data_IF_404893675967
#
_entry.id   IF_404893675967
#
_cell.length_a   1.000
_cell.length_b   1.000
_cell.length_c   1.000
_cell.angle_alpha   90.00
_cell.angle_beta   90.00
_cell.angle_gamma   90.00
#
_symmetry.space_group_name_H-M   'P 1'
#
loop_
_entity.id
_entity.type
_entity.pdbx_description
1 polymer ?
#
# COMPACT_ATOMS: atom_id res chain seq x y z
N UNK A 1 22.25 13.88 1.70
CA UNK A 1 21.67 13.95 0.42
C UNK A 1 20.71 15.04 0.52
N UNK A 2 21.43 17.09 0.30
CA UNK A 2 20.20 17.52 0.81
C UNK A 2 19.00 17.59 -0.29
N UNK A 3 17.74 18.37 -0.09
CA UNK A 3 16.77 18.55 -1.02
C UNK A 3 17.42 19.65 -2.01
N UNK A 4 17.16 19.09 -3.33
CA UNK A 4 17.74 19.93 -4.55
C UNK A 4 15.75 20.56 -5.25
N UNK A 5 14.87 20.53 -4.25
CA UNK A 5 13.81 21.06 -4.65
C UNK A 5 14.18 22.64 -5.29
N UNK A 6 13.52 22.95 -6.50
CA UNK A 6 13.14 24.37 -6.77
C UNK A 6 12.61 24.90 -6.06
N UNK A 7 13.65 26.36 -5.59
CA UNK A 7 13.30 27.08 -4.85
C UNK A 7 11.71 28.05 -5.02
N UNK A 8 11.60 28.79 -4.00
CA UNK A 8 10.17 29.75 -3.89
C UNK A 8 10.41 30.65 -4.61
N UNK A 9 10.02 31.92 -4.31
CA UNK A 9 9.97 33.37 -4.92
C UNK A 9 11.24 34.20 -4.18
N UNK A 10 11.80 33.66 -3.33
CA UNK A 10 12.86 34.24 -2.31
C UNK A 10 13.99 33.57 -2.87
N UNK A 11 14.08 32.54 -4.33
CA UNK A 11 15.51 32.03 -5.32
C UNK A 11 16.21 31.44 -4.15
N UNK A 12 16.04 31.09 -2.61
CA UNK A 12 16.64 30.57 -1.91
C UNK A 12 16.55 29.12 -1.81
N UNK A 13 17.36 28.33 -1.55
CA UNK A 13 17.61 26.78 -1.69
C UNK A 13 17.60 26.41 -0.35
N UNK A 14 17.39 25.00 -0.02
CA UNK A 14 17.12 24.23 1.18
C UNK A 14 18.66 24.45 2.11
N UNK A 15 19.83 24.52 1.31
CA UNK A 15 21.08 24.55 1.82
C UNK A 15 21.27 25.68 2.35
N UNK A 16 20.79 27.01 1.58
CA UNK A 16 21.04 28.50 2.39
C UNK A 16 20.59 28.17 3.41
N UNK A 17 19.38 28.06 3.69
CA UNK A 17 18.34 28.47 4.72
C UNK A 17 19.08 27.84 5.77
N UNK A 18 19.70 26.80 6.06
CA UNK A 18 19.96 25.75 7.28
C UNK A 18 21.76 26.01 7.30
N UNK A 19 22.08 27.04 6.40
CA UNK A 19 23.70 27.50 6.84
C UNK A 19 23.02 29.14 7.13
N UNK A 20 22.61 29.45 7.16
CA UNK A 20 22.06 31.04 7.57
C UNK A 20 20.91 31.21 8.67
N UNK A 21 20.22 30.27 9.27
CA UNK A 21 19.18 29.78 10.25
C UNK A 21 19.26 31.23 11.30
N UNK A 22 20.41 31.30 11.79
CA UNK A 22 20.63 31.77 12.74
C UNK A 22 20.03 33.06 12.82
N UNK A 23 20.31 33.91 11.41
CA UNK A 23 19.78 35.05 11.03
C UNK A 23 18.62 35.20 10.51
N UNK A 24 18.07 34.25 9.42
CA UNK A 24 16.46 34.31 8.81
C UNK A 24 15.65 33.53 9.85
N UNK A 25 15.91 33.23 11.49
CA UNK A 25 14.95 32.64 12.06
C UNK A 25 14.07 33.56 12.73
N UNK A 26 14.60 34.60 13.10
CA UNK A 26 13.84 36.26 13.91
C UNK A 26 12.37 36.46 12.71
N UNK A 27 12.83 36.36 11.52
CA UNK A 27 11.49 37.14 11.07
C UNK A 27 10.57 35.99 9.77
N UNK A 28 10.37 35.36 10.18
CA UNK A 28 9.52 33.93 9.89
C UNK A 28 8.47 34.76 9.35
N UNK A 29 7.51 35.42 10.35
CA UNK A 29 6.03 36.05 9.77
C UNK A 29 5.87 36.53 8.53
N UNK A 30 6.93 37.73 8.12
CA UNK A 30 6.62 38.27 6.87
C UNK A 30 6.81 37.47 5.63
N UNK A 31 7.48 36.23 5.25
CA UNK A 31 7.41 35.71 4.75
C UNK A 31 6.09 34.34 4.16
N UNK A 32 5.09 34.53 4.48
CA UNK A 32 3.86 33.33 4.34
C UNK A 32 2.86 34.16 3.48
N UNK A 33 3.25 35.15 3.08
CA UNK A 33 2.18 35.98 1.97
C UNK A 33 2.23 35.81 0.26
N UNK A 34 3.42 35.27 0.16
CA UNK A 34 3.40 35.43 -1.76
C UNK A 34 4.03 33.68 -1.99
N UNK A 35 3.50 33.11 -2.72
CA UNK A 35 3.26 32.07 -3.37
C UNK A 35 3.71 32.13 -5.25
N UNK A 36 4.89 31.43 -6.17
CA UNK A 36 4.59 31.49 -7.41
C UNK A 36 4.54 30.22 -7.69
N UNK A 37 3.02 30.59 -8.33
CA UNK A 37 2.57 29.22 -9.09
C UNK A 37 3.29 29.13 -10.67
N UNK A 38 3.29 27.66 -10.89
CA UNK A 38 4.14 27.33 -11.76
C UNK A 38 2.88 26.11 -12.56
N UNK A 39 3.41 26.67 -13.75
CA UNK A 39 2.23 25.80 -14.69
C UNK A 39 2.98 24.45 -15.11
N UNK A 40 2.67 23.51 -14.88
CA UNK A 40 3.28 21.56 -15.71
C UNK A 40 2.34 21.21 -16.60
N UNK A 41 2.70 20.60 -17.98
CA UNK A 41 1.95 20.13 -18.65
C UNK A 41 1.53 18.82 -18.39
N UNK A 42 0.63 18.44 -18.18
CA UNK A 42 -0.09 16.81 -18.04
C UNK A 42 0.26 16.00 -19.28
N UNK A 43 0.53 16.76 -20.46
CA UNK A 43 0.95 16.46 -21.80
C UNK A 43 1.84 16.83 -22.52
N UNK A 44 2.66 16.09 -23.57
CA UNK A 44 3.62 16.78 -24.42
C UNK A 44 3.28 18.14 -25.13
N UNK A 45 1.95 17.80 -25.52
CA UNK A 45 1.25 19.57 -26.84
C UNK A 45 -0.04 19.70 -25.90
N UNK A 46 0.40 20.68 -24.90
CA UNK A 46 -1.13 21.09 -24.10
C UNK A 46 -1.95 22.37 -24.51
N UNK A 47 -3.05 22.12 -25.90
CA UNK A 47 -3.33 23.09 -26.37
C UNK A 47 -4.36 23.90 -25.51
N UNK A 48 -4.69 24.09 -24.41
CA UNK A 48 -5.65 24.26 -23.42
C UNK A 48 -5.21 24.55 -22.00
N UNK A 49 -5.17 25.63 -21.11
CA UNK A 49 -4.95 25.89 -20.04
C UNK A 49 -5.24 24.52 -18.99
N UNK A 50 -6.72 24.06 -19.48
CA UNK A 50 -6.90 23.30 -18.58
C UNK A 50 -5.92 21.66 -18.42
N UNK A 51 -4.72 21.76 -19.46
CA UNK A 51 -4.36 20.52 -19.49
C UNK A 51 -2.90 20.96 -18.96
N UNK A 52 -2.74 21.89 -17.98
CA UNK A 52 -1.85 21.79 -17.04
C UNK A 52 -1.86 22.11 -15.70
N UNK A 53 -1.17 21.56 -14.96
CA UNK A 53 -1.30 21.55 -13.39
C UNK A 53 -0.24 22.34 -12.67
N UNK A 54 -1.39 23.30 -12.03
CA UNK A 54 -0.93 24.46 -11.58
C UNK A 54 -0.37 23.61 -10.11
N UNK A 55 1.03 24.13 -9.89
CA UNK A 55 2.06 23.95 -8.68
C UNK A 55 2.56 25.20 -8.02
N UNK A 56 1.89 25.18 -7.01
CA UNK A 56 2.18 26.37 -5.82
C UNK A 56 3.77 25.87 -5.45
N UNK A 57 4.39 26.32 -5.75
CA UNK A 57 6.32 26.66 -5.30
C UNK A 57 6.35 27.39 -3.87
N UNK A 58 6.10 27.18 -2.89
CA UNK A 58 6.53 27.72 -1.52
C UNK A 58 7.64 28.08 -1.04
N UNK A 59 8.03 29.00 -0.65
CA UNK A 59 9.12 29.12 0.52
C UNK A 59 10.12 28.07 1.41
N UNK A 60 10.96 27.98 1.11
CA UNK A 60 12.01 26.47 2.52
C UNK A 60 11.74 26.83 3.26
N UNK A 61 11.07 27.87 3.85
CA UNK A 61 10.73 28.36 5.48
C UNK A 61 9.12 27.90 5.61
N UNK A 62 8.38 28.22 4.39
CA UNK A 62 6.91 27.79 4.72
C UNK A 62 6.81 25.92 4.56
N UNK A 63 7.70 25.23 3.61
CA UNK A 63 8.05 24.32 3.28
C UNK A 63 8.29 23.29 4.86
N UNK A 64 9.49 24.10 5.34
CA UNK A 64 9.58 23.68 6.82
C UNK A 64 8.47 23.94 8.29
N UNK A 65 7.68 24.88 8.33
CA UNK A 65 6.95 25.52 9.14
C UNK A 65 5.71 23.90 8.61
N UNK A 66 5.22 24.03 7.63
CA UNK A 66 4.36 23.03 7.42
C UNK A 66 4.54 21.67 7.92
N UNK A 67 5.94 21.14 7.37
CA UNK A 67 6.10 19.74 7.77
C UNK A 67 6.31 19.37 8.86
N UNK A 68 6.64 21.01 10.18
CA UNK A 68 6.28 20.58 10.91
C UNK A 68 4.86 20.07 11.89
N UNK A 69 3.91 20.94 11.28
CA UNK A 69 2.57 21.15 11.23
C UNK A 69 2.02 19.66 11.17
N UNK A 70 2.49 19.27 9.91
CA UNK A 70 2.34 18.17 9.76
C UNK A 70 2.59 16.31 10.08
N UNK A 71 4.30 16.88 10.83
CA UNK A 71 4.84 15.67 12.05
C UNK A 71 3.89 15.75 13.19
N UNK A 72 3.04 16.90 13.73
CA UNK A 72 2.72 17.07 14.95
C UNK A 72 1.14 16.19 14.70
N UNK A 73 0.72 16.58 13.69
CA UNK A 73 -0.52 16.11 13.16
C UNK A 73 -0.64 14.33 12.92
N UNK A 74 0.37 13.87 12.63
CA UNK A 74 0.51 12.64 12.03
C UNK A 74 0.58 11.56 13.39
N UNK A 75 0.94 12.41 14.68
CA UNK A 75 1.24 11.67 15.67
C UNK A 75 -0.64 11.14 16.23
N UNK A 76 -1.54 12.22 15.61
CA UNK A 76 -2.76 12.17 15.93
C UNK A 76 -3.40 12.01 14.69
N UNK A 77 -3.25 11.73 13.70
CA UNK A 77 -3.74 11.14 12.20
C UNK A 77 -4.23 9.35 12.70
N UNK A 78 -3.72 8.76 13.42
CA UNK A 78 -4.06 7.27 13.69
C UNK A 78 -5.09 7.25 14.12
N UNK A 79 -5.40 8.17 14.88
CA UNK A 79 -6.91 7.99 16.05
C UNK A 79 -8.10 8.29 14.88
N UNK A 80 -7.69 9.57 14.39
CA UNK A 80 -8.62 10.23 13.29
C UNK A 80 -9.44 9.51 12.26
N UNK A 81 -8.38 8.95 11.69
CA UNK A 81 -8.53 7.80 10.07
C UNK A 81 -9.14 7.05 10.49
N UNK A 82 -10.23 6.95 9.52
CA UNK A 82 -11.10 5.46 9.96
C UNK A 82 -10.35 4.23 9.65
N UNK A 83 -10.80 3.07 10.68
CA UNK A 83 -10.51 1.57 10.37
C UNK A 83 -10.76 1.05 9.09
N UNK A 84 -11.49 1.69 8.25
CA UNK A 84 -12.15 0.92 6.99
C UNK A 84 -11.49 1.14 5.45
N UNK A 85 -10.35 1.49 5.75
CA UNK A 85 -9.37 2.15 4.44
C UNK A 85 -8.91 0.99 4.17
N UNK A 86 -8.81 0.15 3.98
CA UNK A 86 -8.26 -1.28 4.02
C UNK A 86 -8.55 -2.08 2.30
N UNK A 87 -8.09 -2.35 1.54
CA UNK A 87 -8.16 -2.73 0.20
C UNK A 87 -8.92 -4.25 0.16
N UNK A 88 -9.04 -5.05 1.84
CA UNK A 88 -9.57 -6.13 1.36
C UNK A 88 -11.02 -6.13 1.36
N UNK A 89 -11.83 -5.17 1.16
CA UNK A 89 -13.45 -4.83 1.28
C UNK A 89 -13.90 -5.08 -0.22
N UNK A 90 -12.64 -5.50 -1.35
CA UNK A 90 -12.99 -5.02 -2.83
C UNK A 90 -13.06 -6.68 -3.17
N UNK A 91 -12.43 -7.65 -1.96
CA UNK A 91 -12.58 -8.85 -2.38
C UNK A 91 -13.72 -9.03 -1.29
N UNK A 92 -14.28 -8.77 -0.51
CA UNK A 92 -15.46 -9.49 0.00
C UNK A 92 -17.01 -9.15 -1.28
N UNK A 93 -16.85 -8.37 -1.92
CA UNK A 93 -18.06 -8.34 -3.09
C UNK A 93 -18.01 -9.56 -3.44
N UNK A 94 -17.20 -10.16 -3.90
CA UNK A 94 -17.24 -11.20 -5.22
C UNK A 94 -17.94 -12.97 -4.21
N UNK A 95 -17.27 -12.98 -3.17
CA UNK A 95 -17.90 -14.24 -2.61
C UNK A 95 -19.49 -13.43 -2.39
N UNK A 96 -19.82 -12.71 -2.05
CA UNK A 96 -21.23 -12.46 -1.18
C UNK A 96 -22.33 -12.62 -2.21
N UNK A 97 -21.49 -13.28 -3.96
CA UNK A 97 -22.62 -13.80 -4.37
C UNK A 97 -22.98 -15.04 -4.18
N UNK A 98 -22.94 -15.27 -3.05
CA UNK A 98 -23.55 -16.58 -2.74
C UNK A 98 -24.80 -15.98 -1.73
N UNK A 99 -24.90 -14.53 -1.30
CA UNK A 99 -25.93 -14.50 -0.45
C UNK A 99 -26.74 -13.80 -1.64
N UNK A 100 -27.79 -14.06 -2.13
CA UNK A 100 -28.62 -13.13 -2.87
C UNK A 100 -29.05 -11.80 -3.12
N UNK A 101 -28.01 -11.03 -2.17
CA UNK A 101 -28.10 -9.75 -2.23
C UNK A 101 -27.13 -8.39 -3.21
N UNK A 102 -27.85 -8.00 -4.41
CA UNK A 102 -27.41 -6.90 -5.22
C UNK A 102 -26.82 -6.22 -5.10
N UNK A 103 -25.56 -5.75 -4.91
CA UNK A 103 -24.37 -4.93 -4.83
C UNK A 103 -23.72 -4.40 -5.72
N UNK A 104 -23.27 -2.88 -4.76
CA UNK A 104 -22.71 -1.61 -5.95
C UNK A 104 -21.56 -1.03 -5.48
N UNK A 105 -20.36 -1.21 -6.07
CA UNK A 105 -19.57 -0.24 -5.96
C UNK A 105 -19.39 0.75 -6.79
N UNK A 106 -19.37 2.10 -5.63
CA UNK A 106 -18.92 3.23 -6.33
C UNK A 106 -17.66 3.98 -6.06
N UNK A 107 -16.97 4.25 -7.28
CA UNK A 107 -15.78 5.06 -6.94
C UNK A 107 -16.45 6.55 -7.42
N UNK A 108 -15.80 7.55 -6.23
CA UNK A 108 -15.89 9.01 -6.26
C UNK A 108 -14.78 9.39 -6.76
N UNK A 109 -14.72 10.66 -7.58
CA UNK A 109 -13.72 11.16 -8.10
C UNK A 109 -14.24 12.74 -7.54
N UNK A 110 -13.03 13.63 -6.80
CA UNK A 110 -13.48 14.88 -5.98
C UNK A 110 -13.03 15.67 -7.13
N UNK A 111 -13.44 16.94 -7.91
CA UNK A 111 -13.30 17.72 -8.27
C UNK A 111 -12.72 18.99 -7.67
N UNK A 112 -11.07 18.86 -8.38
CA UNK A 112 -10.29 19.95 -7.44
C UNK A 112 -9.93 19.99 -5.66
N UNK A 113 -10.02 18.59 -5.48
CA UNK A 113 -10.20 17.96 -3.94
C UNK A 113 -9.65 19.12 -2.93
N UNK A 114 -8.41 20.22 -3.20
CA UNK A 114 -7.83 21.01 -2.23
C UNK A 114 -8.16 22.75 -2.53
N UNK A 115 -8.70 22.55 -3.73
CA UNK A 115 -8.79 24.16 -4.20
C UNK A 115 -10.44 24.46 -3.55
N UNK A 116 -11.39 23.83 -3.49
CA UNK A 116 -12.71 23.62 -2.92
C UNK A 116 -12.90 23.73 -1.70
N UNK A 117 -12.09 23.77 -0.72
CA UNK A 117 -12.84 23.20 0.65
C UNK A 117 -12.87 24.31 1.33
N UNK A 118 -14.01 25.07 1.81
CA UNK A 118 -14.23 26.33 2.59
C UNK A 118 -13.43 25.64 3.64
N UNK A 119 -12.90 27.30 4.05
CA UNK A 119 -11.93 27.78 5.44
C UNK A 119 -12.99 26.86 7.19
N UNK A 120 -13.95 27.88 7.17
CA UNK A 120 -14.82 27.44 8.38
C UNK A 120 -15.22 26.38 8.44
N UNK A 121 -15.41 25.45 7.19
CA UNK A 121 -16.20 23.91 7.25
C UNK A 121 -14.33 23.64 7.87
N UNK A 122 -13.32 23.32 7.24
CA UNK A 122 -11.72 22.87 7.72
C UNK A 122 -11.54 23.16 9.35
N UNK A 123 -11.59 24.81 9.89
CA UNK A 123 -11.52 25.25 11.12
C UNK A 123 -12.59 24.77 11.93
N UNK A 124 -14.11 24.36 11.62
CA UNK A 124 -14.97 23.94 12.48
C UNK A 124 -14.77 22.37 13.15
N UNK A 125 -14.16 22.04 11.90
CA UNK A 125 -13.71 19.84 11.82
C UNK A 125 -12.92 20.47 12.59
N UNK A 126 -11.37 21.33 12.82
CA UNK A 126 -10.27 21.32 13.37
C UNK A 126 -10.44 21.48 14.72
N UNK A 127 -11.75 22.11 15.06
CA UNK A 127 -11.88 22.87 16.53
C UNK A 127 -12.75 21.78 17.17
N UNK A 128 -13.58 20.83 16.36
CA UNK A 128 -13.76 19.30 16.82
C UNK A 128 -12.94 18.56 17.15
N UNK A 129 -11.98 18.07 16.04
CA UNK A 129 -11.02 17.28 16.02
C UNK A 129 -9.90 17.37 17.29
N UNK A 130 -10.22 18.97 17.85
CA UNK A 130 -9.76 19.23 19.21
C UNK A 130 -10.04 19.00 20.38
N UNK A 131 -11.41 18.78 20.47
CA UNK A 131 -12.17 18.83 21.62
C UNK A 131 -13.16 17.49 21.58
N UNK A 132 -13.51 16.83 20.94
CA UNK A 132 -14.15 15.43 20.81
C UNK A 132 -13.33 14.49 19.62
N UNK A 133 -12.64 13.75 19.72
CA UNK A 133 -12.12 12.34 19.36
C UNK A 133 -13.14 11.72 18.25
N UNK A 134 -13.65 12.32 16.80
CA UNK A 134 -14.64 11.89 15.75
C UNK A 134 -14.21 10.24 15.84
N UNK A 135 -15.03 9.77 15.65
CA UNK A 135 -15.18 8.04 15.16
C UNK A 135 -14.50 7.85 14.06
N UNK A 136 -14.78 8.61 12.57
CA UNK A 136 -14.43 8.48 11.55
C UNK A 136 -14.12 9.60 10.55
N UNK A 137 -12.88 9.75 10.06
CA UNK A 137 -12.34 10.71 9.08
C UNK A 137 -11.78 9.69 7.72
N UNK A 138 -12.45 10.18 6.66
CA UNK A 138 -12.11 10.20 4.97
C UNK A 138 -11.80 11.21 4.20
N UNK A 139 -10.79 11.42 4.00
CA UNK A 139 -10.04 12.73 3.05
C UNK A 139 -9.64 11.83 1.78
N UNK A 140 -10.23 11.19 0.75
CA UNK A 140 -9.38 10.72 -0.34
C UNK A 140 -10.13 11.44 -1.53
N UNK A 141 -9.23 11.80 -2.53
CA UNK A 141 -9.85 11.75 -3.66
C UNK A 141 -10.56 11.08 -4.98
N UNK A 142 -9.92 9.55 -4.18
CA UNK A 142 -10.30 8.76 -4.87
C UNK A 142 -10.85 7.90 -3.96
N UNK A 143 -12.19 7.74 -3.48
CA UNK A 143 -13.08 6.91 -2.55
C UNK A 143 -13.91 6.00 -3.21
N UNK A 144 -13.57 4.52 -2.38
CA UNK A 144 -14.67 3.65 -2.89
C UNK A 144 -15.71 3.27 -2.25
N UNK A 145 -17.26 3.30 -2.16
CA UNK A 145 -17.84 3.25 -1.98
C UNK A 145 -18.98 2.19 -1.82
N UNK A 146 -19.35 1.16 -0.82
CA UNK A 146 -20.01 0.22 -0.82
C UNK A 146 -21.50 0.11 -0.88
N UNK A 147 -22.08 0.00 -1.52
CA UNK A 147 -23.78 0.22 -0.92
C UNK A 147 -24.51 -0.83 -1.66
N UNK A 148 -25.95 -1.59 -1.16
CA UNK A 148 -26.45 -2.03 -2.04
C UNK A 148 -27.14 -1.80 -3.32
N UNK A 149 -27.41 -2.40 -4.24
CA UNK A 149 -28.01 -2.08 -6.06
C UNK A 149 -29.09 -2.18 -5.74
N UNK A 150 -30.18 -1.04 -4.48
CA UNK A 150 -31.16 -0.68 -4.84
C UNK A 150 -31.35 0.62 -5.10
N UNK A 151 -32.41 0.88 -5.62
CA UNK A 151 -32.52 2.56 -5.46
C UNK A 151 -32.95 3.67 -4.43
N UNK A 152 -33.37 3.25 -3.59
CA UNK A 152 -34.07 3.61 -2.64
C UNK A 152 -32.66 3.91 -1.42
N UNK A 153 -31.80 3.04 -1.56
CA UNK A 153 -30.38 2.82 -0.87
C UNK A 153 -29.56 3.96 -1.96
N UNK A 154 -29.53 3.79 -2.80
CA UNK A 154 -29.02 4.60 -3.80
C UNK A 154 -28.79 6.13 -3.86
N UNK A 155 -30.35 6.44 -3.66
CA UNK A 155 -31.28 7.51 -3.25
C UNK A 155 -30.66 8.33 -2.03
N UNK A 156 -30.25 7.27 -0.84
CA UNK A 156 -30.00 7.92 0.37
C UNK A 156 -29.05 8.47 0.41
N UNK A 157 -28.15 7.33 -0.62
CA UNK A 157 -26.65 7.81 -0.29
C UNK A 157 -26.46 9.19 -1.35
N UNK A 158 -26.84 9.08 -2.17
CA UNK A 158 -27.17 10.48 -3.10
C UNK A 158 -27.21 11.95 -2.41
N UNK A 159 -28.37 11.80 -1.51
CA UNK A 159 -28.48 12.69 -0.61
C UNK A 159 -27.56 13.07 0.89
N UNK A 160 -27.16 12.01 0.90
CA UNK A 160 -25.72 12.47 2.06
C UNK A 160 -24.69 12.97 1.16
N UNK A 161 -24.40 12.33 0.06
CA UNK A 161 -23.51 12.77 -0.97
C UNK A 161 -23.31 14.90 -1.03
N UNK A 162 -24.84 14.83 -1.44
CA UNK A 162 -24.93 16.09 -1.68
C UNK A 162 -25.47 16.92 -0.45
N UNK A 163 -25.54 16.66 0.37
CA UNK A 163 -25.35 17.00 1.89
C UNK A 163 -24.29 17.32 1.94
N UNK A 164 -23.37 16.36 2.71
CA UNK A 164 -21.76 16.86 2.12
C UNK A 164 -21.23 17.77 0.83
N UNK A 165 -21.76 17.57 -0.05
CA UNK A 165 -21.23 19.03 -1.20
C UNK A 165 -21.39 20.20 -0.80
N UNK A 166 -22.95 20.19 0.22
CA UNK A 166 -23.00 21.47 0.56
C UNK A 166 -22.26 21.92 2.03
N UNK A 167 -22.12 21.29 2.67
CA UNK A 167 -21.43 21.78 3.80
C UNK A 167 -20.02 21.78 3.93
N UNK A 168 -19.48 21.33 2.70
CA UNK A 168 -17.85 21.03 2.59
C UNK A 168 -17.41 22.02 1.27
N UNK A 169 -18.20 22.42 0.86
CA UNK A 169 -17.92 23.08 -0.41
C UNK A 169 -17.13 22.12 -1.41
N UNK A 170 -16.67 20.89 -1.18
CA UNK A 170 -16.51 19.80 -1.90
C UNK A 170 -17.26 19.58 -3.10
N UNK A 171 -16.71 19.65 -4.63
CA UNK A 171 -17.63 19.13 -5.64
C UNK A 171 -17.04 18.00 -6.08
N UNK A 172 -18.47 16.93 -6.40
CA UNK A 172 -18.37 15.39 -6.67
C UNK A 172 -17.69 15.40 -8.28
N UNK A 173 -17.01 15.12 -8.79
CA UNK A 173 -16.86 14.98 -10.19
C UNK A 173 -17.70 13.68 -10.73
N UNK A 174 -18.95 13.72 -11.11
CA UNK A 174 -20.13 12.40 -11.52
C UNK A 174 -19.78 12.34 -12.63
N UNK A 175 -18.99 12.97 -13.70
CA UNK A 175 -18.86 12.31 -15.00
C UNK A 175 -17.36 11.69 -15.06
N UNK A 176 -16.18 11.97 -13.87
CA UNK A 176 -15.27 11.00 -14.01
C UNK A 176 -15.50 9.78 -12.68
N UNK A 177 -16.32 10.24 -11.78
CA UNK A 177 -16.73 8.96 -10.89
C UNK A 177 -17.37 7.78 -11.95
N UNK A 178 -17.49 6.46 -11.12
CA UNK A 178 -17.46 5.48 -11.59
C UNK A 178 -18.36 4.60 -11.21
N UNK A 179 -18.94 3.58 -11.47
CA UNK A 179 -19.98 2.73 -11.05
C UNK A 179 -19.91 1.39 -11.84
N UNK A 180 -20.02 0.61 -10.65
CA UNK A 180 -19.87 -1.58 -11.00
C UNK A 180 -20.49 -2.03 -10.21
N UNK A 181 -21.20 -3.01 -10.71
CA UNK A 181 -22.32 -3.62 -10.39
C UNK A 181 -22.15 -5.50 -9.97
N UNK A 182 -22.78 -5.73 -9.26
CA UNK A 182 -22.46 -7.42 -8.83
C UNK A 182 -23.52 -8.20 -10.60
N UNK A 183 -22.73 -9.40 -10.47
CA UNK A 183 -23.21 -10.00 -11.44
C UNK A 183 -24.73 -10.38 -11.51
N UNK A 184 -25.41 -10.43 -10.30
CA UNK A 184 -27.01 -10.33 -9.81
C UNK A 184 -27.48 -9.84 -10.57
N UNK A 185 -27.27 -8.46 -10.63
CA UNK A 185 -27.82 -7.09 -10.76
C UNK A 185 -28.22 -7.17 -12.24
N UNK A 186 -29.44 -7.16 -12.13
CA UNK A 186 -30.33 -7.25 -13.60
C UNK A 186 -29.77 -5.45 -14.31
N UNK A 187 -29.25 -5.61 -15.65
CA UNK A 187 -28.98 -4.79 -16.30
C UNK A 187 -29.93 -3.49 -16.41
N UNK A 188 -31.24 -3.23 -16.83
CA UNK A 188 -32.79 -2.58 -16.32
C UNK A 188 -31.83 -1.50 -15.01
N UNK A 189 -31.90 -2.47 -13.95
CA UNK A 189 -31.62 -1.92 -12.63
C UNK A 189 -30.23 -1.05 -12.69
N UNK A 190 -29.27 -1.82 -13.26
CA UNK A 190 -28.20 -0.83 -13.38
C UNK A 190 -28.22 0.46 -14.35
N UNK A 191 -28.85 0.20 -15.66
CA UNK A 191 -29.07 1.72 -16.50
C UNK A 191 -30.04 2.36 -15.16
N UNK A 192 -31.06 2.60 -14.55
CA UNK A 192 -31.57 2.97 -13.93
C UNK A 192 -30.80 4.25 -12.25
N UNK A 193 -30.04 3.02 -11.91
CA UNK A 193 -29.38 3.68 -11.23
C UNK A 193 -27.96 4.61 -11.49
N UNK A 194 -27.49 4.08 -12.79
CA UNK A 194 -26.66 4.86 -13.50
C UNK A 194 -27.22 6.13 -14.08
N UNK A 195 -28.40 6.54 -14.69
CA UNK A 195 -29.15 7.77 -14.95
C UNK A 195 -29.25 8.37 -13.90
N UNK A 196 -29.88 7.90 -12.57
CA UNK A 196 -30.22 8.74 -11.12
C UNK A 196 -28.86 9.22 -10.07
N UNK A 197 -27.53 8.48 -10.50
CA UNK A 197 -26.94 9.19 -9.99
C UNK A 197 -25.43 9.48 -11.26
N UNK A 198 -26.28 9.52 -12.45
CA UNK A 198 -25.18 10.41 -13.25
C UNK A 198 -23.86 10.13 -13.43
N UNK A 199 -23.48 9.05 -13.38
CA UNK A 199 -22.62 7.56 -13.31
C UNK A 199 -21.88 6.73 -14.60
N UNK A 200 -21.31 6.66 -15.07
CA UNK A 200 -20.68 6.08 -16.39
C UNK A 200 -20.74 4.38 -15.44
N UNK A 201 -21.05 3.32 -15.99
CA UNK A 201 -21.27 2.31 -15.08
C UNK A 201 -19.68 1.55 -16.35
N UNK A 202 -18.79 0.91 -15.46
CA UNK A 202 -17.83 0.23 -15.43
C UNK A 202 -17.99 -1.38 -15.32
N UNK A 203 -17.57 -2.04 -16.35
CA UNK A 203 -17.75 -3.60 -16.25
C UNK A 203 -16.98 -4.15 -14.58
N UNK A 204 -15.99 -3.61 -14.36
CA UNK A 204 -15.46 -3.72 -13.60
C UNK A 204 -14.21 -2.70 -13.33
N UNK A 205 -13.82 -2.00 -11.76
CA UNK A 205 -12.82 -1.05 -11.47
C UNK A 205 -11.69 -1.98 -11.99
N UNK A 206 -10.99 -2.10 -12.94
CA UNK A 206 -10.09 -3.06 -13.34
C UNK A 206 -8.64 -3.01 -12.46
N UNK A 207 -8.77 -1.63 -11.97
CA UNK A 207 -7.31 -0.98 -11.21
C UNK A 207 -7.64 0.10 -10.12
N UNK A 208 -7.40 -0.08 -9.03
CA UNK A 208 -7.19 0.64 -7.86
C UNK A 208 -6.01 0.98 -7.04
N UNK A 209 -5.84 2.37 -7.01
CA UNK A 209 -4.37 2.25 -6.90
C UNK A 209 -2.95 1.91 -7.38
N UNK A 210 -3.43 1.82 -8.75
CA UNK A 210 -2.41 0.58 -9.79
C UNK A 210 -2.20 -0.57 -9.44
N UNK A 211 -3.15 -0.98 -8.71
CA UNK A 211 -3.43 -2.20 -8.21
C UNK A 211 -4.48 -3.01 -9.10
N UNK A 212 -4.45 -4.45 -9.36
CA UNK A 212 -5.74 -4.99 -9.85
C UNK A 212 -6.27 -5.45 -8.91
N UNK A 213 -7.95 -4.90 -8.86
CA UNK A 213 -8.91 -4.75 -8.16
C UNK A 213 -9.53 -6.10 -7.89
N UNK A 214 -9.70 -6.75 -9.20
CA UNK A 214 -10.40 -7.97 -9.58
C UNK A 214 -9.37 -9.37 -9.84
N UNK A 215 -9.58 -10.30 -9.50
CA UNK A 215 -8.64 -11.45 -9.72
C UNK A 215 -9.94 -12.05 -10.99
N UNK A 216 -9.34 -11.30 -12.49
CA UNK A 216 -9.47 -11.57 -13.39
C UNK A 216 -9.38 -13.03 -14.00
N UNK A 217 -10.42 -13.83 -15.19
CA UNK A 217 -9.85 -15.32 -15.21
C UNK A 217 -8.69 -15.59 -15.78
N UNK A 218 -8.11 -15.16 -16.58
CA UNK A 218 -6.38 -14.91 -16.37
C UNK A 218 -5.25 -13.98 -15.15
N UNK A 219 -4.48 -14.48 -14.94
CA UNK A 219 -4.05 -13.92 -14.11
C UNK A 219 -2.69 -12.98 -14.73
N UNK A 220 -2.17 -13.69 -16.25
CA UNK A 220 -1.83 -12.53 -16.99
C UNK A 220 -2.16 -11.29 -17.75
N UNK A 221 -3.82 -11.23 -17.43
CA UNK A 221 -4.43 -10.05 -18.11
C UNK A 221 -4.29 -8.87 -16.60
N UNK A 222 -4.32 -9.98 -15.86
CA UNK A 222 -4.36 -8.60 -14.33
C UNK A 222 -3.12 -8.18 -14.50
N UNK A 223 -1.87 -8.29 -14.90
CA UNK A 223 -0.35 -7.71 -14.27
C UNK A 223 -0.20 -7.11 -15.73
N UNK A 224 -0.88 -7.24 -16.71
CA UNK A 224 -0.38 -7.07 -18.02
C UNK A 224 -0.20 -4.83 -18.20
N UNK A 225 -1.37 -4.28 -17.56
CA UNK A 225 -0.75 -2.69 -17.08
C UNK A 225 0.56 -2.61 -16.38
N UNK A 226 1.28 -3.50 -16.08
CA UNK A 226 2.45 -3.67 -14.83
C UNK A 226 3.82 -4.04 -16.20
N UNK A 227 3.38 -5.06 -16.76
CA UNK A 227 4.48 -5.36 -18.03
C UNK A 227 4.33 -4.01 -19.04
N UNK A 228 3.35 -2.87 -19.09
CA UNK A 228 2.99 -2.01 -20.11
C UNK A 228 3.53 -0.45 -19.50
N UNK A 229 3.61 -0.59 -17.85
CA UNK A 229 4.03 0.80 -17.36
C UNK A 229 5.82 0.34 -17.37
N UNK A 230 6.46 -0.90 -17.21
CA UNK A 230 7.87 -0.93 -17.36
C UNK A 230 8.21 -0.79 -19.16
N UNK A 231 7.08 -1.61 -19.70
CA UNK A 231 7.64 -1.12 -21.34
C UNK A 231 7.85 0.13 -21.76
N UNK A 232 6.79 1.16 -21.94
CA UNK A 232 6.86 2.57 -22.28
C UNK A 232 7.48 2.96 -21.38
N UNK A 233 8.59 2.65 -19.73
CA UNK A 233 9.42 3.63 -19.23
C UNK A 233 10.70 3.29 -19.73
N UNK A 234 10.58 1.54 -20.38
CA UNK A 234 11.64 1.19 -21.05
C UNK A 234 12.27 1.91 -22.69
N UNK A 235 11.47 2.22 -22.97
CA UNK A 235 11.07 3.03 -24.64
C UNK A 235 11.60 4.56 -23.83
N UNK A 236 11.13 5.06 -23.03
CA UNK A 236 11.55 6.45 -22.62
C UNK A 236 12.52 7.39 -22.27
N UNK A 237 13.30 5.84 -21.11
CA UNK A 237 14.72 6.24 -20.75
C UNK A 237 15.81 5.43 -21.19
N UNK A 238 17.06 6.49 -21.64
CA UNK A 238 18.04 5.68 -22.64
C UNK A 238 18.95 5.89 -21.68
N UNK A 239 19.24 6.71 -20.42
CA UNK A 239 20.38 5.95 -19.43
C UNK A 239 20.47 6.22 -18.42
N UNK A 240 19.51 6.49 -17.39
CA UNK A 240 19.47 6.59 -15.88
C UNK A 240 18.69 6.20 -15.09
N UNK A 241 18.92 4.80 -14.27
CA UNK A 241 18.36 4.85 -13.31
C UNK A 241 16.75 3.92 -13.02
N UNK A 242 17.08 2.65 -13.86
CA UNK A 242 15.53 1.73 -13.72
C UNK A 242 15.29 1.04 -12.17
N UNK A 243 16.30 1.14 -11.13
CA UNK A 243 15.52 0.22 -9.66
C UNK A 243 14.23 0.88 -8.99
N UNK A 244 14.45 2.53 -9.78
CA UNK A 244 13.56 3.39 -8.40
C UNK A 244 12.13 3.05 -9.60
N UNK A 245 11.67 2.45 -10.59
CA UNK A 245 10.51 2.27 -11.62
C UNK A 245 9.89 0.87 -11.54
N UNK A 246 10.68 0.21 -11.15
CA UNK A 246 9.94 -1.24 -10.77
C UNK A 246 8.46 -1.16 -9.73
N UNK A 247 7.49 -2.18 -10.10
CA UNK A 247 5.90 -1.74 -9.80
C UNK A 247 6.38 -2.22 -8.01
N UNK A 248 7.41 -1.74 -7.27
CA UNK A 248 7.49 -2.29 -6.00
C UNK A 248 6.32 -2.34 -5.07
N UNK A 249 5.21 -1.99 -5.63
CA UNK A 249 3.51 -2.11 -4.68
C UNK A 249 3.05 -2.75 -5.36
N UNK A 250 3.23 -3.64 -6.63
CA UNK A 250 2.54 -4.67 -6.46
C UNK A 250 3.12 -6.10 -6.20
N UNK A 251 4.60 -5.56 -6.46
CA UNK A 251 5.58 -6.93 -5.50
C UNK A 251 5.66 -6.77 -4.55
N UNK A 252 5.16 -6.00 -3.91
CA UNK A 252 5.22 -6.31 -2.49
C UNK A 252 3.61 -6.90 -1.90
N UNK A 253 2.60 -6.99 -2.62
CA UNK A 253 1.06 -7.50 -2.41
C UNK A 253 0.98 -8.51 -3.21
N UNK A 254 1.02 -8.94 -4.65
CA UNK A 254 0.92 -10.17 -4.91
C UNK A 254 2.29 -11.25 -5.48
N UNK A 255 2.00 -12.61 -5.07
CA UNK A 255 3.13 -12.94 -6.22
C UNK A 255 2.49 -12.85 -7.83
N UNK A 256 3.78 -12.72 -8.76
CA UNK A 256 3.30 -12.31 -9.85
C UNK A 256 3.49 -13.76 -10.74
N UNK A 257 2.85 -13.90 -11.75
CA UNK A 257 2.60 -14.89 -12.38
C UNK A 257 4.39 -15.42 -13.28
N UNK A 258 4.73 -16.49 -13.43
CA UNK A 258 6.12 -16.75 -13.90
C UNK A 258 6.21 -16.59 -15.10
N UNK A 259 5.18 -16.61 -15.98
CA UNK A 259 5.41 -16.06 -17.31
C UNK A 259 5.75 -14.49 -17.59
N UNK A 260 5.04 -13.47 -16.47
CA UNK A 260 5.73 -12.09 -16.23
C UNK A 260 7.12 -12.01 -16.11
N UNK A 261 7.90 -12.67 -14.78
CA UNK A 261 8.95 -12.81 -14.77
C UNK A 261 9.69 -12.83 -16.04
N UNK A 262 9.74 -14.09 -16.77
CA UNK A 262 10.03 -14.14 -18.41
C UNK A 262 10.06 -12.95 -18.96
N UNK A 263 8.89 -12.20 -18.92
CA UNK A 263 8.73 -11.61 -19.91
C UNK A 263 9.41 -10.18 -19.55
N UNK A 264 9.35 -10.30 -18.26
CA UNK A 264 10.08 -8.67 -17.81
C UNK A 264 11.80 -8.80 -17.96
N UNK A 265 12.08 -10.48 -17.77
CA UNK A 265 13.55 -10.67 -17.32
C UNK A 265 14.29 -10.54 -19.27
N UNK A 266 13.36 -10.91 -19.95
CA UNK A 266 13.50 -10.63 -21.58
C UNK A 266 13.41 -8.67 -21.62
N UNK A 267 12.74 -8.14 -21.45
CA UNK A 267 12.41 -6.78 -21.53
C UNK A 267 14.01 -5.90 -21.11
N UNK A 268 14.56 -6.82 -20.19
CA UNK A 268 15.39 -6.29 -19.22
C UNK A 268 16.37 -6.39 -19.93
N UNK A 269 16.86 -7.63 -19.91
CA UNK A 269 18.16 -8.22 -21.04
C UNK A 269 18.46 -8.07 -22.68
N UNK A 270 17.27 -7.63 -23.12
CA UNK A 270 17.30 -6.65 -24.30
C UNK A 270 17.85 -4.96 -24.31
N UNK A 271 17.68 -4.35 -23.41
CA UNK A 271 18.08 -3.33 -23.02
C UNK A 271 19.60 -3.38 -22.47
N UNK A 272 19.70 -4.15 -21.30
CA UNK A 272 21.15 -4.08 -20.71
C UNK A 272 21.73 -5.58 -20.87
N UNK A 273 22.75 -5.86 -20.89
CA UNK A 273 24.09 -6.65 -20.55
C UNK A 273 24.25 -7.13 -19.84
N UNK A 274 24.69 -8.44 -18.98
CA UNK A 274 25.46 -9.27 -18.42
C UNK A 274 25.77 -8.82 -17.14
N UNK A 275 25.72 -8.00 -16.91
CA UNK A 275 26.28 -7.50 -15.73
C UNK A 275 25.30 -7.05 -14.08
N UNK A 276 24.27 -6.82 -14.66
CA UNK A 276 22.97 -6.81 -13.78
C UNK A 276 22.83 -8.12 -13.33
N UNK A 277 22.89 -8.89 -13.99
CA UNK A 277 21.88 -10.16 -13.53
C UNK A 277 22.93 -10.96 -13.10
N UNK A 278 24.13 -11.26 -12.66
CA UNK A 278 25.01 -11.99 -11.85
C UNK A 278 24.81 -11.25 -10.40
N UNK A 279 24.76 -12.38 -9.58
CA UNK A 279 24.75 -11.93 -7.98
C UNK A 279 25.41 -10.72 -7.37
N UNK A 280 25.14 -10.19 -6.52
CA UNK A 280 26.16 -9.42 -5.54
C UNK A 280 27.23 -10.43 -5.64
N UNK A 281 27.20 -11.43 -4.99
CA UNK A 281 28.59 -12.36 -4.41
C UNK A 281 29.60 -12.82 -5.31
N UNK A 282 29.07 -12.47 -7.06
CA UNK A 282 30.16 -12.46 -7.87
C UNK A 282 30.25 -11.61 -8.57
N UNK A 283 29.83 -9.88 -8.24
CA UNK A 283 30.42 -9.04 -9.06
C UNK A 283 29.35 -8.29 -9.76
N UNK A 284 28.17 -9.22 -9.72
CA UNK A 284 26.85 -8.08 -10.52
C UNK A 284 25.61 -7.52 -9.12
N UNK A 285 24.83 -6.82 -10.09
CA UNK A 285 23.78 -5.88 -9.23
C UNK A 285 22.60 -6.62 -8.40
N UNK A 286 22.26 -7.76 -9.31
CA UNK A 286 21.78 -9.40 -8.63
C UNK A 286 19.99 -8.95 -9.10
N UNK A 287 20.04 -8.73 -10.19
CA UNK A 287 18.59 -8.15 -11.00
C UNK A 287 18.02 -9.42 -11.94
N UNK A 288 18.62 -10.63 -11.59
CA UNK A 288 17.88 -12.02 -12.44
C UNK A 288 16.91 -12.67 -11.41
N UNK A 289 16.62 -12.07 -10.38
CA UNK A 289 15.88 -12.55 -9.42
C UNK A 289 14.78 -11.91 -9.18
N UNK A 290 13.59 -11.63 -10.04
CA UNK A 290 12.59 -10.52 -9.62
C UNK A 290 11.91 -11.26 -9.17
N UNK A 291 11.75 -12.66 -9.16
CA UNK A 291 10.76 -13.69 -8.38
C UNK A 291 11.42 -13.76 -7.17
N UNK A 292 12.86 -13.49 -6.45
CA UNK A 292 13.11 -14.04 -5.25
C UNK A 292 13.09 -12.57 -4.55
N UNK A 293 12.99 -11.34 -5.44
CA UNK A 293 12.88 -10.02 -4.95
C UNK A 293 11.48 -9.73 -4.68
N UNK A 294 10.44 -10.46 -5.29
CA UNK A 294 9.01 -10.61 -5.50
C UNK A 294 8.63 -11.43 -3.92
N UNK A 295 9.43 -12.48 -3.90
CA UNK A 295 9.50 -13.21 -2.49
C UNK A 295 9.71 -12.47 -1.53
N UNK A 296 10.74 -11.86 -1.33
CA UNK A 296 11.20 -10.96 -0.46
C UNK A 296 10.63 -9.77 -0.18
N UNK A 297 9.75 -9.10 -1.10
CA UNK A 297 8.84 -7.96 -0.54
C UNK A 297 7.99 -8.82 0.28
N UNK A 298 7.22 -9.94 -0.37
CA UNK A 298 5.69 -10.35 -0.13
C UNK A 298 6.21 -10.79 1.72
N UNK A 299 7.46 -11.68 1.77
CA UNK A 299 7.87 -12.15 2.88
C UNK A 299 7.90 -10.30 3.84
N UNK A 300 8.93 -9.70 3.32
CA UNK A 300 8.21 -8.66 4.26
C UNK A 300 6.54 -7.86 4.88
N UNK A 301 5.66 -8.45 3.98
CA UNK A 301 4.27 -8.21 4.59
C UNK A 301 4.23 -9.24 5.58
N UNK A 302 4.67 -10.68 5.28
CA UNK A 302 4.44 -11.39 6.26
C UNK A 302 4.71 -11.50 7.46
N UNK A 303 6.50 -10.95 7.35
CA UNK A 303 6.84 -10.58 8.98
C UNK A 303 6.26 -9.17 9.76
N UNK A 304 5.59 -8.23 9.00
CA UNK A 304 4.85 -7.81 9.86
C UNK A 304 3.46 -7.82 10.42
N UNK A 305 3.17 -8.87 9.92
CA UNK A 305 1.91 -9.69 10.56
C UNK A 305 2.51 -10.23 11.55
N UNK A 306 3.97 -11.17 12.13
CA UNK A 306 4.49 -11.74 13.19
C UNK A 306 4.89 -10.48 13.83
N UNK A 307 5.53 -9.66 13.94
CA UNK A 307 5.88 -8.21 14.50
C UNK A 307 4.78 -7.62 15.49
N UNK A 308 4.14 -7.51 14.50
CA UNK A 308 2.55 -6.49 15.12
C UNK A 308 0.91 -7.16 15.03
N UNK A 309 1.33 -8.14 15.69
CA UNK A 309 0.06 -9.15 15.68
C UNK A 309 -1.55 -8.14 15.92
N UNK A 310 -1.08 -7.17 16.49
CA UNK A 310 -2.57 -6.19 17.48
C UNK A 310 -2.95 -5.04 16.08
N UNK A 311 -2.32 -4.81 15.06
CA UNK A 311 -2.28 -4.10 14.01
C UNK A 311 -3.76 -4.54 13.01
N UNK A 312 -4.69 -4.05 12.48
CA UNK A 312 -6.09 -4.15 12.04
C UNK A 312 -5.70 -5.11 10.81
N UNK A 313 -4.83 -5.08 9.83
CA UNK A 313 -4.38 -5.80 9.26
C UNK A 313 -3.86 -6.83 10.03
N UNK A 314 -3.23 -7.37 10.80
CA UNK A 314 -2.97 -8.65 11.63
C UNK A 314 -4.27 -9.39 11.98
N UNK A 315 -4.98 -8.65 12.59
CA UNK A 315 -6.31 -8.83 13.18
C UNK A 315 -7.24 -9.82 12.40
N UNK A 316 -7.38 -8.57 11.06
CA UNK A 316 -8.67 -8.95 10.05
C UNK A 316 -7.90 -10.58 9.15
N UNK A 317 -6.15 -10.58 8.96
CA UNK A 317 -6.05 -11.70 8.84
C UNK A 317 -6.01 -12.81 9.78
N UNK A 318 -5.93 -13.35 10.62
CA UNK A 318 -6.35 -13.68 11.79
C UNK A 318 -7.78 -14.54 11.80
N UNK A 319 -8.37 -13.64 11.94
CA UNK A 319 -10.22 -13.87 11.92
C UNK A 319 -10.65 -14.62 10.66
N UNK A 320 -9.74 -14.02 9.68
CA UNK A 320 -10.42 -14.33 8.25
C UNK A 320 -9.34 -16.06 7.71
N UNK A 321 -8.34 -15.77 8.02
CA UNK A 321 -7.43 -17.50 7.83
C UNK A 321 -6.88 -18.07 8.86
N UNK A 322 -6.71 -17.64 9.82
CA UNK A 322 -6.04 -18.52 11.38
C UNK A 322 -6.89 -18.04 12.15
N UNK A 323 -8.09 -18.33 12.88
CA UNK A 323 -8.42 -17.75 14.02
C UNK A 323 -8.49 -18.61 14.89
N UNK A 324 -8.26 -19.61 15.45
CA UNK A 324 -7.31 -20.50 16.25
C UNK A 324 -6.15 -20.94 15.98
N UNK A 325 -5.35 -20.48 15.19
CA UNK A 325 -4.19 -21.35 14.59
C UNK A 325 -3.27 -20.25 14.99
N UNK A 326 -1.77 -20.61 14.52
CA UNK A 326 -0.90 -20.09 14.32
C UNK A 326 -0.44 -19.28 12.95
N UNK A 327 0.30 -18.28 12.94
CA UNK A 327 0.53 -17.80 11.35
C UNK A 327 1.38 -18.38 10.54
N UNK A 328 2.40 -19.22 11.75
CA UNK A 328 3.22 -20.02 10.74
C UNK A 328 2.88 -21.60 10.50
N UNK A 329 1.35 -21.90 10.80
CA UNK A 329 0.71 -23.09 10.32
C UNK A 329 0.00 -22.92 9.72
N UNK A 330 -0.68 -22.07 9.57
CA UNK A 330 -1.97 -21.44 8.67
C UNK A 330 -1.54 -22.04 7.34
N UNK A 331 -2.91 -22.66 6.76
CA UNK A 331 -2.72 -23.60 5.52
C UNK A 331 -3.17 -22.17 4.70
N UNK A 332 -3.45 -22.57 3.22
CA UNK A 332 -3.90 -21.47 2.35
C UNK A 332 -5.45 -21.73 2.44
N UNK A 333 -5.69 -22.62 2.46
CA UNK A 333 -7.61 -22.90 2.95
C UNK A 333 -8.01 -23.35 1.42
N UNK A 334 -8.71 -23.41 1.56
CA UNK A 334 -10.02 -23.68 0.19
C UNK A 334 -10.24 -21.99 -0.46
N UNK A 335 -10.28 -21.48 -0.04
CA UNK A 335 -10.49 -20.03 -0.59
C UNK A 335 -10.20 -19.07 -0.12
N UNK A 336 -8.22 -18.95 -0.92
CA UNK A 336 -7.60 -17.59 -0.09
C UNK A 336 -7.90 -16.34 -0.75
N UNK A 337 -7.62 -15.16 -0.67
CA UNK A 337 -7.67 -14.14 -1.68
C UNK A 337 -6.13 -13.78 -2.07
N UNK A 338 -5.62 -13.49 -3.29
CA UNK A 338 -4.20 -13.10 -3.78
C UNK A 338 -3.33 -12.72 -3.18
N UNK A 339 -3.75 -12.01 -2.09
CA UNK A 339 -3.36 -11.36 -1.27
C UNK A 339 -2.19 -12.26 -0.34
N UNK A 340 -3.40 -13.17 0.40
CA UNK A 340 -3.47 -14.20 1.28
C UNK A 340 -2.23 -15.31 0.42
N UNK A 341 -2.72 -15.49 -0.55
CA UNK A 341 -1.48 -16.24 -1.62
C UNK A 341 -0.61 -15.98 -1.57
N UNK A 342 0.19 -14.69 -1.89
CA UNK A 342 1.26 -14.30 -1.80
C UNK A 342 2.29 -14.07 -0.70
N UNK A 343 1.57 -14.10 0.64
CA UNK A 343 1.68 -14.06 2.11
C UNK A 343 2.45 -15.07 2.67
N UNK A 344 1.35 -16.13 2.25
CA UNK A 344 1.86 -17.76 2.32
C UNK A 344 3.10 -17.93 1.81
N UNK A 345 3.17 -17.55 0.56
CA UNK A 345 4.39 -17.74 -0.18
C UNK A 345 5.73 -17.06 -0.16
N UNK A 346 5.64 -16.12 0.76
CA UNK A 346 6.41 -14.99 1.02
C UNK A 346 7.39 -16.00 3.21
N UNK A 347 5.80 -16.07 2.79
CA UNK A 347 6.35 -16.78 4.56
C UNK A 347 7.20 -18.22 4.37
N UNK A 348 7.17 -18.63 3.64
CA UNK A 348 8.22 -19.92 3.37
C UNK A 348 9.75 -19.24 3.38
N UNK A 349 10.22 -17.82 2.76
CA UNK A 349 11.21 -17.33 3.46
C UNK A 349 11.40 -17.22 5.00
N UNK A 350 10.93 -17.09 5.28
CA UNK A 350 10.76 -16.49 6.95
C UNK A 350 10.85 -17.55 7.58
N UNK A 351 10.25 -18.65 6.91
CA UNK A 351 10.59 -20.51 7.90
C UNK A 351 11.86 -20.97 7.86
N UNK A 352 12.53 -20.50 6.59
CA UNK A 352 14.03 -20.98 6.30
C UNK A 352 14.71 -20.23 7.28
N UNK A 353 14.89 -18.75 7.52
CA UNK A 353 15.33 -17.81 8.69
C UNK A 353 15.49 -17.98 9.89
N UNK A 354 13.92 -18.31 10.62
CA UNK A 354 13.56 -18.32 11.42
C UNK A 354 14.24 -19.47 12.57
N UNK A 355 14.83 -18.76 13.84
CA UNK A 355 15.65 -19.18 14.47
C UNK A 355 14.99 -19.03 16.07
N UNK A 356 14.72 -20.33 16.59
CA UNK A 356 14.00 -19.96 18.30
C UNK A 356 15.15 -19.40 19.06
N UNK A 357 14.57 -18.34 19.66
CA UNK A 357 15.78 -18.07 21.13
C UNK A 357 15.18 -19.11 22.17
N UNK A 358 16.22 -19.79 22.36
CA UNK A 358 16.31 -20.34 23.82
C UNK A 358 16.27 -19.93 25.16
N UNK A 359 15.42 -19.61 25.71
CA UNK A 359 14.95 -19.34 26.98
C UNK A 359 14.61 -20.47 27.93
N UNK A 360 13.75 -21.07 28.41
CA UNK A 360 13.57 -22.51 29.16
C UNK A 360 13.79 -23.68 28.03
N UNK A 361 13.71 -23.43 27.44
CA UNK A 361 13.98 -24.80 26.52
C UNK A 361 12.84 -25.93 26.46
N UNK A 362 12.07 -25.58 27.30
CA UNK A 362 10.83 -26.78 27.48
C UNK A 362 10.17 -26.90 26.50
N UNK A 363 9.68 -26.30 25.67
CA UNK A 363 9.04 -25.93 24.33
C UNK A 363 9.80 -26.48 22.83
N UNK A 364 11.19 -26.70 23.39
CA UNK A 364 11.71 -26.42 21.90
C UNK A 364 12.98 -27.69 21.81
N UNK A 365 12.39 -28.66 20.49
CA UNK A 365 12.45 -30.09 20.63
C UNK A 365 14.18 -29.81 19.81
N UNK A 366 15.39 -30.22 20.25
CA UNK A 366 16.71 -30.57 19.94
C UNK A 366 16.84 -30.89 18.62
N UNK A 367 16.45 -31.91 17.97
CA UNK A 367 16.37 -31.98 16.60
C UNK A 367 15.36 -31.85 15.62
N UNK A 368 14.13 -31.15 16.00
CA UNK A 368 13.30 -30.91 14.87
C UNK A 368 13.05 -29.55 14.25
N UNK A 369 13.74 -28.82 15.81
CA UNK A 369 13.27 -26.66 15.73
C UNK A 369 14.67 -26.14 15.36
N UNK A 370 14.53 -25.75 14.91
CA UNK A 370 15.75 -24.49 14.65
C UNK A 370 15.99 -24.09 15.52
N UNK A 371 17.17 -24.25 16.47
CA UNK A 371 17.75 -23.31 17.27
C UNK A 371 19.65 -23.04 17.55
N UNK A 372 19.78 -23.13 16.48
CA UNK A 372 21.40 -22.99 16.68
C UNK A 372 21.35 -21.66 15.08
N UNK A 373 21.88 -20.82 15.78
CA UNK A 373 22.07 -19.49 14.96
C UNK A 373 23.52 -19.38 13.64
N UNK A 374 24.34 -20.35 14.17
CA UNK A 374 25.75 -20.59 13.45
C UNK A 374 25.80 -22.11 12.17
N UNK A 375 24.88 -22.50 12.04
CA UNK A 375 24.57 -24.03 11.30
C UNK A 375 23.83 -23.47 10.30
N UNK A 376 24.34 -23.94 8.63
CA UNK A 376 23.39 -23.64 7.28
C UNK A 376 22.27 -24.63 7.69
N UNK A 377 22.17 -25.44 8.57
CA UNK A 377 20.49 -26.23 8.76
C UNK A 377 19.45 -25.42 9.98
N UNK A 378 20.41 -24.65 10.95
CA UNK A 378 20.50 -24.18 12.02
C UNK A 378 20.06 -25.36 13.50
N UNK A 379 20.05 -26.44 12.84
CA UNK A 379 19.41 -27.93 13.35
C UNK A 379 21.32 -28.36 13.85
N UNK A 380 21.05 -28.87 15.46
CA UNK A 380 22.27 -30.29 15.29
C UNK A 380 22.31 -31.42 14.09
N UNK A 381 23.28 -31.47 13.88
CA UNK A 381 23.58 -32.73 12.67
C UNK A 381 23.72 -34.45 12.94
N UNK A 382 23.85 -34.34 14.52
CA UNK A 382 24.51 -35.44 14.74
C UNK A 382 23.55 -35.75 16.54
N UNK A 383 22.84 -36.47 15.99
CA UNK A 383 22.34 -37.51 17.49
C UNK A 383 23.08 -38.10 18.12
N UNK A 384 24.11 -38.40 18.90
CA UNK A 384 24.21 -39.11 19.95
C UNK A 384 24.07 -40.15 21.19
N UNK A 385 22.91 -40.25 21.14
CA UNK A 385 22.06 -41.59 21.80
C UNK A 385 20.71 -40.51 22.23
N UNK A 386 21.00 -39.24 22.17
CA UNK A 386 19.61 -38.55 22.92
C UNK A 386 18.15 -39.36 22.37
N UNK A 387 17.08 -39.37 23.23
CA UNK A 387 15.57 -39.40 22.86
C UNK A 387 15.43 -38.46 21.87
N UNK A 388 14.41 -38.87 20.99
CA UNK A 388 14.27 -38.16 19.83
C UNK A 388 13.17 -36.81 19.71
N UNK A 389 12.26 -36.65 21.22
CA UNK A 389 11.74 -35.90 21.83
C UNK A 389 12.59 -34.97 23.14
N UNK A 390 13.77 -35.40 22.74
CA UNK A 390 14.39 -34.38 23.98
C UNK A 390 14.61 -33.05 23.57
N UNK A 391 13.97 -32.28 24.69
CA UNK A 391 14.05 -30.56 24.98
C UNK A 391 15.38 -29.94 25.19
N UNK A 392 15.44 -28.95 24.19
CA UNK A 392 16.85 -27.99 25.09
C UNK A 392 16.53 -27.72 26.78
N UNK A 393 15.57 -27.87 27.03
CA UNK A 393 15.83 -27.68 28.97
C UNK A 393 16.65 -28.92 29.32
N UNK A 394 16.92 -29.89 28.43
CA UNK A 394 17.27 -31.12 29.04
C UNK A 394 18.93 -30.68 29.08
N UNK A 395 19.48 -30.07 28.05
CA UNK A 395 20.85 -29.34 27.68
C UNK A 395 21.33 -28.15 29.03
N UNK A 396 20.35 -27.28 29.45
CA UNK A 396 20.30 -26.55 30.22
C UNK A 396 20.94 -26.93 31.61
N UNK A 397 21.89 -26.44 32.52
CA UNK A 397 22.31 -26.88 33.57
C UNK A 397 21.62 -25.96 34.78
N UNK A 398 21.09 -26.41 35.91
CA UNK A 398 20.23 -26.09 36.72
C UNK A 398 20.93 -24.76 37.43
N UNK A 399 21.94 -24.08 37.03
CA UNK A 399 22.35 -23.06 37.53
C UNK A 399 22.22 -22.01 36.39
N UNK A 400 21.63 -22.41 34.73
CA UNK A 400 21.78 -21.40 33.60
C UNK A 400 22.97 -20.78 32.75
N UNK A 401 23.86 -21.80 33.27
CA UNK A 401 25.15 -21.18 32.63
C UNK A 401 25.80 -21.64 31.85
N UNK A 402 25.37 -22.87 31.04
CA UNK A 402 25.93 -23.19 29.85
C UNK A 402 24.72 -24.23 29.14
N UNK A 403 24.94 -24.46 28.26
CA UNK A 403 24.21 -25.50 26.81
C UNK A 403 25.12 -26.54 26.40
N UNK A 404 25.35 -27.94 27.10
CA UNK A 404 26.10 -28.99 26.56
C UNK A 404 25.69 -28.95 25.01
N UNK A 405 26.73 -29.06 24.14
CA UNK A 405 26.30 -29.52 22.22
C UNK A 405 26.94 -30.65 22.21
#
# INVERSE_FOLDING_TARGET
MFSTKSPGIDGMSAFFNQKYWGVMGTDIEQFFNHTLITLIPKLAHPSRVTKYMPITLCSVLYELVSKTIVNKLKEVMSFVISKCQTFETIHAIKRRGISGLKKMVLKLDMSKAYDLVEWSFLEGMLCKLGSFYPDTFVFANDSLLFCNAHLFDCYSLLTILRAYERASWQKINFDKSTACFSLNTDPMMQQLISNMLGVSIIPCHECYLGLPTVAQRSRSQMFKHVHDMLWNKLHGWSSKLLPLALPTYTMGVFQLPQALYQDLSIMIALYWWEKLCIPKCFGGLGFQIFEAFNKAMVAKQAWRLLENPDSLVSRIMKARYFPAGDFLLAKVGNCPSLVWRGIVWGRQVIKQGLVWRVSDGQSIKMFQDQWIPKLFTFKPLLNNGLPQHATISNLITPTGAGIYI
#
